data_IF_792907587897
#
_entry.id   IF_792907587897
#
_cell.length_a   1.000
_cell.length_b   1.000
_cell.length_c   1.000
_cell.angle_alpha   90.00
_cell.angle_beta   90.00
_cell.angle_gamma   90.00
#
_symmetry.space_group_name_H-M   'P 1'
#
loop_
_entity.id
_entity.type
_entity.pdbx_description
1 polymer ?
#
# COMPACT_ATOMS: atom_id res chain seq x y z
N UNK A 1 15.94 15.56 -38.26
CA UNK A 1 16.08 14.78 -36.79
C UNK A 1 14.91 13.84 -36.89
N UNK A 2 15.14 12.43 -36.58
CA UNK A 2 13.98 12.06 -36.63
C UNK A 2 13.93 11.92 -34.56
N UNK A 3 12.66 11.75 -34.36
CA UNK A 3 12.07 12.10 -33.04
C UNK A 3 11.72 10.41 -32.83
N UNK A 4 12.78 9.61 -31.64
CA UNK A 4 12.64 8.27 -31.82
C UNK A 4 11.11 8.51 -30.06
N UNK A 5 10.06 8.03 -30.39
CA UNK A 5 9.04 8.15 -29.37
C UNK A 5 9.05 6.77 -28.97
N UNK A 6 9.56 6.58 -27.62
CA UNK A 6 9.72 5.58 -26.49
C UNK A 6 8.61 5.39 -25.92
N UNK A 7 7.69 4.08 -26.58
CA UNK A 7 6.93 4.13 -26.20
C UNK A 7 6.93 2.76 -24.91
N UNK A 8 7.00 3.28 -23.74
CA UNK A 8 6.75 2.09 -22.59
C UNK A 8 5.75 1.86 -22.61
N UNK A 9 5.19 0.65 -23.16
CA UNK A 9 4.09 -0.23 -22.96
C UNK A 9 4.24 -0.52 -21.20
N UNK A 10 3.82 0.32 -20.28
CA UNK A 10 2.67 0.31 -19.55
C UNK A 10 2.21 -1.33 -19.54
N UNK A 11 2.73 -2.55 -19.42
CA UNK A 11 1.73 -3.65 -19.69
C UNK A 11 0.90 -3.26 -18.22
N UNK A 12 -0.06 -3.66 -18.75
CA UNK A 12 -0.90 -4.23 -17.12
C UNK A 12 -1.39 -5.50 -16.68
N UNK A 13 -0.20 -5.34 -15.62
CA UNK A 13 0.23 -6.72 -14.73
C UNK A 13 -1.19 -6.95 -14.08
N UNK A 14 -2.00 -6.99 -14.44
CA UNK A 14 -3.39 -7.92 -13.45
C UNK A 14 -2.15 -9.07 -12.85
N UNK A 15 -1.72 -9.32 -11.60
CA UNK A 15 -2.28 -10.35 -10.70
C UNK A 15 -1.30 -9.60 -9.09
N UNK A 16 -2.27 -9.56 -8.40
CA UNK A 16 -1.46 -8.96 -7.15
C UNK A 16 -2.28 -8.45 -5.82
N UNK A 17 -2.40 -10.23 -5.86
CA UNK A 17 -2.40 -10.65 -3.95
C UNK A 17 -1.12 -10.20 -3.22
N UNK A 18 -0.58 -9.16 -2.33
CA UNK A 18 0.54 -9.36 -1.57
C UNK A 18 0.51 -8.42 -0.75
N UNK A 19 0.91 -9.05 0.37
CA UNK A 19 2.33 -8.52 1.65
C UNK A 19 3.33 -8.61 1.27
N UNK A 20 3.81 -7.91 0.79
CA UNK A 20 5.92 -7.87 0.44
C UNK A 20 5.95 -8.29 2.31
N UNK A 21 7.04 -9.33 2.21
CA UNK A 21 7.45 -9.50 3.18
C UNK A 21 7.68 -11.17 4.13
N UNK A 22 5.71 -10.75 4.14
CA UNK A 22 5.74 -12.25 4.65
C UNK A 22 5.44 -13.34 3.57
N UNK A 23 6.90 -14.45 3.72
CA UNK A 23 6.64 -15.85 2.78
C UNK A 23 5.20 -16.84 2.00
N UNK A 24 4.38 -16.32 0.97
CA UNK A 24 3.87 -17.14 0.44
C UNK A 24 4.33 -17.73 -0.77
N UNK A 25 4.31 -18.79 -1.30
CA UNK A 25 4.91 -18.97 -2.35
C UNK A 25 3.81 -18.77 -3.77
N UNK A 26 2.83 -18.40 -3.68
CA UNK A 26 1.21 -18.24 -4.48
C UNK A 26 1.14 -16.30 -4.24
N UNK A 27 1.90 -15.77 -3.89
CA UNK A 27 1.98 -14.32 -3.51
C UNK A 27 3.57 -13.54 -4.10
N UNK A 28 3.67 -13.08 -4.85
CA UNK A 28 4.87 -12.51 -5.70
C UNK A 28 5.37 -11.17 -4.42
N UNK A 29 6.68 -11.15 -4.98
CA UNK A 29 7.13 -9.39 -3.79
C UNK A 29 6.44 -8.29 -4.53
N UNK A 30 5.64 -7.35 -3.95
CA UNK A 30 5.46 -6.66 -4.46
C UNK A 30 6.65 -5.41 -4.79
N UNK A 31 7.64 -5.28 -3.69
CA UNK A 31 8.18 -3.98 -4.27
C UNK A 31 8.85 -4.45 -5.32
N UNK A 32 9.09 -3.15 -6.41
CA UNK A 32 10.10 -3.22 -7.59
C UNK A 32 11.20 -3.07 -7.06
N UNK A 33 12.51 -3.73 -7.38
CA UNK A 33 13.87 -3.66 -6.81
C UNK A 33 14.52 -3.10 -8.31
N UNK A 34 15.01 -1.75 -8.26
CA UNK A 34 16.43 -1.64 -9.74
C UNK A 34 17.18 -3.07 -9.32
N UNK A 35 18.06 -3.06 -11.00
CA UNK A 35 19.68 -3.62 -10.85
C UNK A 35 20.34 -3.09 -10.00
N UNK A 36 20.45 -2.48 -9.32
CA UNK A 36 21.54 -1.70 -7.86
C UNK A 36 20.91 -2.09 -6.91
N UNK A 37 20.02 -3.04 -6.53
CA UNK A 37 19.50 -3.56 -5.37
C UNK A 37 18.49 -2.14 -4.91
N UNK A 38 18.27 -1.16 -5.05
CA UNK A 38 17.72 0.11 -4.47
C UNK A 38 15.96 -0.24 -4.51
N UNK A 39 15.25 -0.65 -3.69
CA UNK A 39 13.37 -0.38 -3.64
C UNK A 39 12.97 0.75 -4.17
N UNK A 40 12.07 0.45 -5.66
CA UNK A 40 11.16 1.67 -5.70
C UNK A 40 9.68 1.57 -5.17
N UNK A 41 9.88 3.07 -4.32
CA UNK A 41 7.97 2.76 -4.12
C UNK A 41 7.17 2.64 -5.17
N UNK A 42 6.29 2.06 -4.35
CA UNK A 42 4.71 1.62 -5.21
C UNK A 42 4.53 3.13 -5.60
N UNK A 43 3.59 3.37 -6.82
CA UNK A 43 3.03 4.68 -7.38
C UNK A 43 1.44 4.41 -5.72
N UNK A 44 1.50 5.63 -5.64
CA UNK A 44 0.50 5.82 -4.42
C UNK A 44 -1.17 5.03 -4.39
N UNK A 45 -2.02 5.17 -5.80
CA UNK A 45 -2.66 4.19 -6.11
C UNK A 45 -2.58 3.14 -5.73
N UNK A 46 -1.87 2.22 -6.24
CA UNK A 46 -1.25 1.12 -6.24
C UNK A 46 -1.21 0.18 -4.55
N UNK A 47 -0.50 1.02 -4.25
CA UNK A 47 -0.50 0.98 -2.38
C UNK A 47 -1.26 1.09 -1.67
N UNK A 48 -2.61 2.23 -2.10
CA UNK A 48 -3.55 2.46 -1.40
C UNK A 48 -4.79 1.27 -1.66
N UNK A 49 -4.72 0.84 -2.69
CA UNK A 49 -5.48 -0.66 -3.21
C UNK A 49 -5.38 -1.34 -2.29
N UNK A 50 -4.14 -1.88 -1.90
CA UNK A 50 -3.31 -3.09 -1.26
C UNK A 50 -3.60 -2.57 0.15
N UNK A 51 -3.78 -1.37 0.73
CA UNK A 51 -3.93 -1.27 2.28
C UNK A 51 -5.14 -1.88 1.87
N UNK A 52 -6.01 -1.18 1.52
CA UNK A 52 -7.38 -1.42 1.36
C UNK A 52 -7.73 -2.86 1.64
N UNK A 53 -7.54 -3.66 0.62
CA UNK A 53 -7.03 -4.97 0.60
C UNK A 53 -7.08 -5.56 1.86
N UNK A 54 -6.41 -5.49 2.41
CA UNK A 54 -5.35 -5.66 3.22
C UNK A 54 -6.45 -5.69 4.77
N UNK A 55 -6.72 -4.20 4.64
CA UNK A 55 -8.04 -4.32 5.52
C UNK A 55 -9.46 -4.87 5.36
N UNK A 56 -9.80 -4.90 4.40
CA UNK A 56 -10.35 -5.70 3.97
C UNK A 56 -10.53 -7.61 3.96
N UNK A 57 -9.54 -8.52 4.09
CA UNK A 57 -8.93 -9.27 4.20
C UNK A 57 -9.06 -9.70 5.90
N UNK A 58 -8.73 -8.21 6.85
CA UNK A 58 -8.71 -8.72 8.00
C UNK A 58 -10.13 -7.85 8.72
N UNK A 59 -11.38 -7.47 8.06
CA UNK A 59 -12.16 -7.40 8.57
C UNK A 59 -13.24 -8.67 8.53
N UNK A 60 -13.10 -8.84 9.82
CA UNK A 60 -14.82 -10.32 10.34
C UNK A 60 -15.78 -9.60 9.25
N UNK A 61 -16.22 -8.29 9.47
CA UNK A 61 -17.55 -7.97 8.98
C UNK A 61 -18.51 -8.30 7.36
N UNK A 62 -19.57 -8.78 7.43
CA UNK A 62 -19.89 -8.62 5.74
C UNK A 62 -19.56 -7.14 5.18
N UNK A 63 -19.66 -7.19 4.19
CA UNK A 63 -19.57 -6.15 3.07
C UNK A 63 -21.43 -5.15 3.17
N UNK A 64 -21.52 -4.19 2.67
CA UNK A 64 -22.51 -3.60 3.16
C UNK A 64 -24.16 -3.54 2.79
N UNK A 65 -23.70 -4.49 2.00
CA UNK A 65 -24.78 -5.83 1.33
C UNK A 65 -25.33 -6.96 2.22
N UNK A 66 -24.18 -7.19 3.44
CA UNK A 66 -24.29 -8.35 4.08
C UNK A 66 -23.86 -9.19 3.28
N UNK A 67 -23.38 -9.19 2.39
CA UNK A 67 -22.65 -9.98 1.51
C UNK A 67 -20.80 -10.81 2.00
N UNK A 68 -20.45 -11.13 1.77
CA UNK A 68 -19.02 -12.13 2.67
C UNK A 68 -18.00 -11.13 1.49
N UNK A 69 -16.87 -10.75 2.37
CA UNK A 69 -15.41 -9.58 2.00
C UNK A 69 -15.44 -10.90 1.36
N UNK A 70 -15.11 -10.66 -0.39
CA UNK A 70 -14.61 -11.54 -1.29
C UNK A 70 -12.92 -11.32 -1.25
N UNK A 71 -12.28 -10.64 -1.02
CA UNK A 71 -11.11 -10.63 -0.33
C UNK A 71 -10.65 -11.39 0.53
N UNK A 72 -11.53 -11.40 1.94
CA UNK A 72 -11.10 -11.95 2.82
C UNK A 72 -11.65 -14.18 2.89
N UNK A 73 -12.97 -13.97 1.95
CA UNK A 73 -12.98 -14.91 1.26
C UNK A 73 -12.48 -15.90 0.67
N UNK A 74 -11.33 -15.48 -0.08
CA UNK A 74 -10.03 -15.99 -0.71
C UNK A 74 -9.41 -16.31 -0.07
N UNK A 75 -8.62 -15.43 1.00
CA UNK A 75 -7.95 -16.18 1.99
C UNK A 75 -8.51 -16.81 2.81
N UNK A 76 -9.84 -17.21 3.24
CA UNK A 76 -10.64 -18.54 4.21
C UNK A 76 -10.18 -19.24 3.43
N UNK A 77 -10.95 -19.40 2.05
CA UNK A 77 -10.64 -20.48 1.16
C UNK A 77 -9.10 -21.37 1.38
N UNK A 78 -8.16 -19.98 0.96
CA UNK A 78 -6.55 -20.79 0.68
C UNK A 78 -6.34 -21.15 2.44
N UNK A 79 -6.55 -20.57 2.93
CA UNK A 79 -6.28 -21.48 4.61
C UNK A 79 -7.21 -22.51 4.77
N UNK A 80 -8.28 -22.95 4.47
CA UNK A 80 -9.15 -24.30 4.18
C UNK A 80 -8.79 -25.36 3.36
N UNK A 81 -8.20 -24.69 2.04
CA UNK A 81 -7.74 -25.92 0.95
C UNK A 81 -6.48 -26.31 1.05
N UNK A 82 -5.31 -25.45 2.24
CA UNK A 82 -4.14 -26.20 2.15
C UNK A 82 -3.83 -26.66 2.70
N UNK A 83 -3.05 -28.02 2.28
CA UNK A 83 -3.49 -29.56 3.10
C UNK A 83 -1.94 -29.35 4.37
N UNK A 84 -2.26 -30.14 5.54
CA UNK A 84 -1.11 -29.78 6.93
C UNK A 84 0.22 -29.56 6.12
N UNK A 85 0.45 -28.88 6.66
CA UNK A 85 1.70 -28.37 6.48
C UNK A 85 3.06 -29.79 6.79
N UNK A 86 3.94 -29.84 5.99
CA UNK A 86 4.42 -31.35 6.21
C UNK A 86 6.04 -30.43 6.25
N UNK A 87 6.45 -29.39 5.72
CA UNK A 87 7.94 -28.37 5.42
C UNK A 87 7.86 -26.98 6.17
N UNK A 88 8.41 -26.57 6.60
CA UNK A 88 8.81 -25.43 8.08
C UNK A 88 8.54 -24.29 6.62
N UNK A 89 8.67 -24.67 5.40
CA UNK A 89 8.21 -23.16 4.23
C UNK A 89 6.54 -23.13 4.08
N UNK A 90 6.03 -24.42 3.93
CA UNK A 90 4.75 -24.83 3.81
C UNK A 90 3.91 -24.07 5.69
N UNK A 91 4.57 -24.53 6.32
CA UNK A 91 4.21 -23.55 7.47
C UNK A 91 3.97 -22.33 7.81
N UNK A 92 4.98 -21.39 7.20
CA UNK A 92 5.66 -20.12 7.15
C UNK A 92 4.05 -19.34 6.00
N UNK A 93 4.01 -20.31 4.84
CA UNK A 93 3.41 -19.51 4.16
C UNK A 93 1.52 -19.93 4.95
N UNK A 94 1.04 -20.98 5.64
CA UNK A 94 -0.22 -20.90 5.71
C UNK A 94 0.23 -20.02 6.74
N UNK A 95 0.78 -19.87 7.88
CA UNK A 95 1.00 -19.07 9.12
C UNK A 95 0.65 -17.15 8.83
N UNK A 96 1.57 -17.07 7.27
CA UNK A 96 1.09 -15.79 7.16
C UNK A 96 -0.37 -15.39 6.23
N UNK A 97 -0.69 -16.17 5.47
CA UNK A 97 -2.59 -16.46 5.80
C UNK A 97 -3.39 -16.29 6.86
N UNK A 98 -2.89 -16.89 7.82
CA UNK A 98 -3.60 -16.44 9.66
C UNK A 98 -3.42 -15.29 10.04
N UNK A 99 -2.14 -14.49 9.65
CA UNK A 99 -2.13 -13.35 10.25
C UNK A 99 -2.33 -12.32 9.12
N UNK A 100 -3.23 -12.80 8.10
CA UNK A 100 -3.57 -11.60 6.91
C UNK A 100 -5.07 -11.82 7.81
N UNK A 101 -5.75 -12.65 8.06
CA UNK A 101 -7.26 -12.65 8.39
C UNK A 101 -7.03 -11.96 9.72
N UNK A 102 -6.34 -11.42 10.47
CA UNK A 102 -5.81 -10.60 11.22
C UNK A 102 -6.79 -11.26 12.89
N UNK A 103 -6.84 -10.25 14.07
CA UNK A 103 -7.86 -10.85 14.87
C UNK A 103 -8.88 -10.92 15.19
N UNK A 104 -9.75 -10.42 13.77
CA UNK A 104 -11.27 -10.22 13.58
C UNK A 104 -11.89 -10.89 14.51
N UNK A 105 -13.27 -10.83 15.46
CA UNK A 105 -14.38 -11.52 15.49
C UNK A 105 -14.08 -12.84 16.83
N UNK A 106 -14.52 -13.77 16.85
CA UNK A 106 -14.18 -14.96 17.69
C UNK A 106 -12.73 -15.45 17.68
N UNK A 107 -12.13 -14.67 16.65
CA UNK A 107 -11.10 -16.10 16.37
C UNK A 107 -9.93 -15.31 16.26
N UNK A 108 -8.70 -15.76 17.28
CA UNK A 108 -7.32 -15.23 16.83
C UNK A 108 -6.34 -16.14 16.49
N UNK A 109 -6.39 -15.58 15.57
CA UNK A 109 -5.66 -16.07 14.13
C UNK A 109 -4.29 -16.11 14.20
N UNK A 110 -3.70 -15.19 14.74
CA UNK A 110 -2.39 -14.88 15.21
C UNK A 110 -1.76 -16.00 16.41
N UNK A 111 -2.83 -16.41 17.29
CA UNK A 111 -2.70 -17.71 17.96
C UNK A 111 -2.62 -19.17 17.39
N UNK A 112 -3.69 -19.33 16.05
CA UNK A 112 -3.55 -20.50 15.51
C UNK A 112 -1.78 -20.30 14.75
N UNK A 113 -1.83 -19.17 14.11
CA UNK A 113 -0.51 -18.92 13.61
C UNK A 113 0.80 -19.43 14.36
N UNK A 114 1.06 -18.72 15.80
CA UNK A 114 1.74 -19.47 16.38
C UNK A 114 1.60 -20.80 17.05
N UNK A 115 0.69 -21.44 16.93
CA UNK A 115 0.44 -22.93 17.26
C UNK A 115 1.28 -23.49 16.13
N UNK A 116 0.91 -23.20 14.87
CA UNK A 116 1.22 -23.96 13.68
C UNK A 116 2.85 -23.66 13.41
N UNK A 117 3.53 -22.55 13.54
CA UNK A 117 5.27 -22.51 13.28
C UNK A 117 5.50 -23.16 14.98
N UNK A 118 5.15 -23.20 16.00
CA UNK A 118 5.59 -23.54 16.99
C UNK A 118 6.61 -24.87 17.21
N UNK A 119 6.07 -26.02 16.43
CA UNK A 119 7.03 -27.45 15.77
C UNK A 119 8.18 -27.17 15.39
N UNK A 120 8.14 -26.06 14.37
CA UNK A 120 9.38 -25.79 14.05
C UNK A 120 10.68 -24.78 14.53
N UNK A 121 10.34 -24.50 15.57
CA UNK A 121 11.00 -23.58 16.43
C UNK A 121 12.30 -24.23 17.44
N UNK A 122 12.05 -25.67 17.54
CA UNK A 122 12.86 -26.17 17.92
C UNK A 122 13.70 -27.45 17.52
N UNK A 123 13.58 -27.33 15.72
CA UNK A 123 13.99 -27.88 14.82
C UNK A 123 15.65 -28.30 14.91
N UNK A 124 16.48 -29.45 14.64
CA UNK A 124 17.53 -29.23 14.31
C UNK A 124 18.27 -28.12 12.98
N UNK A 125 17.08 -27.73 12.58
CA UNK A 125 17.36 -26.88 11.34
C UNK A 125 16.30 -25.53 11.03
N UNK A 126 16.67 -24.65 11.84
CA UNK A 126 15.99 -23.23 12.07
C UNK A 126 15.94 -22.97 10.62
N UNK A 127 14.50 -22.21 10.46
CA UNK A 127 14.06 -22.45 9.11
C UNK A 127 14.17 -20.39 8.97
N UNK A 128 14.57 -20.00 8.19
CA UNK A 128 13.97 -18.44 7.85
C UNK A 128 13.24 -17.91 7.94
N UNK A 129 12.50 -18.15 7.22
CA UNK A 129 10.34 -18.32 7.09
C UNK A 129 9.65 -18.19 8.26
N UNK A 130 10.21 -19.65 8.92
CA UNK A 130 9.34 -19.89 10.11
C UNK A 130 9.97 -18.79 11.10
N UNK A 131 11.09 -18.35 11.65
CA UNK A 131 11.04 -17.24 12.55
C UNK A 131 11.16 -15.62 11.92
N UNK A 132 11.26 -15.16 10.72
CA UNK A 132 10.59 -14.19 10.12
C UNK A 132 9.01 -13.95 10.48
N UNK A 133 8.33 -15.01 10.32
CA UNK A 133 6.59 -15.13 10.16
C UNK A 133 6.17 -15.52 11.90
N UNK A 134 6.99 -16.03 12.77
CA UNK A 134 7.08 -16.09 13.96
C UNK A 134 7.17 -14.15 14.48
N UNK A 135 8.16 -13.38 13.69
CA UNK A 135 8.19 -12.33 14.44
C UNK A 135 7.19 -11.28 14.49
N UNK A 136 6.43 -11.39 12.99
CA UNK A 136 5.21 -10.60 12.90
C UNK A 136 3.99 -11.30 13.80
N UNK A 137 3.72 -12.26 14.04
CA UNK A 137 3.03 -13.33 14.69
C UNK A 137 2.85 -12.63 16.45
N UNK A 138 4.38 -12.51 16.70
CA UNK A 138 4.69 -11.73 18.23
C UNK A 138 3.96 -10.26 18.24
N UNK A 139 4.73 -9.68 16.83
CA UNK A 139 4.40 -8.42 16.86
C UNK A 139 2.79 -8.16 17.02
N UNK A 140 1.22 -9.10 15.79
CA UNK A 140 0.42 -8.76 15.76
C UNK A 140 0.14 -9.12 17.37
N UNK A 141 0.44 -9.74 18.42
CA UNK A 141 0.36 -10.22 19.85
C UNK A 141 0.47 -8.97 20.68
N UNK A 142 1.00 -7.42 20.16
CA UNK A 142 1.75 -6.64 20.64
C UNK A 142 3.50 -7.13 22.17
N UNK A 143 3.67 -8.42 21.08
CA UNK A 143 4.53 -9.37 22.80
C UNK A 143 5.98 -8.82 21.60
N UNK A 144 6.04 -7.50 21.41
CA UNK A 144 7.31 -6.86 21.11
C UNK A 144 9.02 -7.15 21.08
N UNK A 145 8.77 -7.20 22.51
CA UNK A 145 10.47 -7.83 22.51
C UNK A 145 10.48 -10.14 22.21
N UNK A 146 9.36 -10.63 22.25
CA UNK A 146 9.41 -12.05 21.47
C UNK A 146 9.49 -11.68 19.98
N UNK A 147 8.96 -10.57 19.51
CA UNK A 147 9.34 -10.34 18.31
C UNK A 147 10.33 -10.18 17.93
N UNK A 148 11.16 -9.05 17.80
CA UNK A 148 12.84 -8.53 18.05
C UNK A 148 13.46 -9.97 18.46
N UNK A 149 13.46 -10.54 19.32
CA UNK A 149 14.06 -11.98 19.60
C UNK A 149 13.91 -13.14 18.41
N UNK A 150 12.82 -13.18 18.05
CA UNK A 150 12.48 -14.49 17.03
C UNK A 150 13.00 -14.15 15.77
N UNK A 151 12.76 -12.26 15.46
CA UNK A 151 13.17 -12.08 14.17
C UNK A 151 15.38 -11.97 13.99
N UNK A 152 15.42 -12.14 15.28
CA UNK A 152 17.39 -12.03 15.69
C UNK A 152 17.51 -13.55 15.67
N UNK A 153 16.53 -14.58 15.80
CA UNK A 153 16.96 -16.25 15.44
C UNK A 153 16.72 -15.84 14.09
N UNK A 154 15.98 -15.30 12.97
CA UNK A 154 15.98 -15.46 12.09
C UNK A 154 17.06 -14.93 10.65
N UNK A 155 17.86 -14.42 11.88
CA UNK A 155 19.26 -13.32 10.93
C UNK A 155 20.80 -14.26 11.59
N UNK A 156 20.41 -14.93 12.79
CA UNK A 156 21.68 -15.57 13.19
C UNK A 156 21.76 -17.11 13.11
N UNK A 157 20.39 -17.60 13.21
CA UNK A 157 20.14 -19.34 13.52
C UNK A 157 19.82 -19.58 12.16
N UNK A 158 19.20 -19.01 11.01
CA UNK A 158 18.23 -19.34 9.89
C UNK A 158 19.16 -18.64 8.98
N UNK A 159 19.47 -19.05 7.84
CA UNK A 159 19.91 -18.33 6.43
C UNK A 159 18.91 -18.18 5.25
N UNK A 160 18.62 -16.79 4.87
CA UNK A 160 17.76 -16.52 4.35
C UNK A 160 18.07 -17.73 2.43
N UNK A 161 17.25 -18.45 2.65
CA UNK A 161 17.43 -19.36 1.66
C UNK A 161 18.31 -18.14 0.20
N UNK A 162 18.74 -19.16 -0.58
CA UNK A 162 20.00 -18.52 -1.83
C UNK A 162 19.07 -18.25 -3.43
N UNK A 163 17.71 -18.77 -2.97
CA UNK A 163 16.64 -18.82 -4.17
C UNK A 163 15.14 -18.92 -3.03
N UNK A 164 14.28 -17.79 -3.86
CA UNK A 164 13.02 -18.16 -3.19
C UNK A 164 12.06 -18.02 -4.47
N UNK A 165 11.34 -19.04 -4.52
CA UNK A 165 10.06 -18.84 -5.82
C UNK A 165 9.59 -17.82 -6.19
N UNK A 166 9.61 -17.18 -7.35
CA UNK A 166 9.07 -15.70 -7.53
C UNK A 166 9.62 -14.36 -6.83
N UNK A 167 10.73 -14.35 -6.69
CA UNK A 167 11.46 -13.43 -6.64
C UNK A 167 12.84 -13.55 -7.17
N UNK A 168 12.78 -12.16 -8.02
CA UNK A 168 14.64 -11.85 -8.84
C UNK A 168 15.63 -12.21 -7.20
N UNK A 169 16.96 -12.11 -7.45
CA UNK A 169 18.04 -11.66 -6.78
C UNK A 169 17.63 -10.56 -5.96
N UNK A 170 17.62 -9.52 -7.15
CA UNK A 170 17.56 -8.16 -6.40
C UNK A 170 16.63 -8.28 -5.04
N UNK A 171 15.11 -8.93 -5.53
CA UNK A 171 14.08 -8.79 -4.65
C UNK A 171 14.81 -9.33 -3.31
N UNK A 172 15.20 -10.23 -3.63
CA UNK A 172 16.07 -11.56 -2.25
C UNK A 172 16.77 -10.67 -1.64
N UNK A 173 17.95 -10.43 -2.45
CA UNK A 173 18.86 -9.23 -1.79
C UNK A 173 18.25 -7.54 -0.84
N UNK A 174 17.52 -7.54 -1.65
CA UNK A 174 16.46 -5.98 -1.16
C UNK A 174 16.15 -6.77 0.38
N UNK A 175 14.70 -7.84 0.22
CA UNK A 175 14.89 -8.45 1.34
C UNK A 175 15.16 -8.32 2.54
N UNK A 176 16.60 -9.19 2.29
CA UNK A 176 17.82 -9.56 3.11
C UNK A 176 18.29 -8.42 3.82
N UNK A 177 18.72 -6.89 3.23
CA UNK A 177 18.95 -5.62 4.08
C UNK A 177 17.12 -5.36 4.56
N UNK A 178 16.57 -5.22 4.14
CA UNK A 178 14.91 -4.56 5.18
C UNK A 178 15.26 -5.33 6.76
N UNK A 179 15.19 -6.67 6.33
CA UNK A 179 15.03 -7.83 7.67
C UNK A 179 16.02 -7.38 8.33
N UNK A 180 17.30 -7.64 7.91
CA UNK A 180 18.26 -7.16 8.36
C UNK A 180 18.59 -5.93 9.29
N UNK A 181 18.04 -4.70 8.51
CA UNK A 181 18.28 -3.60 8.63
C UNK A 181 16.99 -2.52 9.04
N UNK A 182 16.07 -2.75 8.99
CA UNK A 182 14.91 -1.68 8.81
C UNK A 182 13.90 -2.44 9.83
N UNK A 183 13.46 -3.89 9.19
CA UNK A 183 12.34 -4.16 10.38
C UNK A 183 12.92 -4.45 12.19
N UNK A 184 14.40 -5.24 12.49
CA UNK A 184 15.04 -4.81 13.70
C UNK A 184 14.75 -3.75 14.63
N UNK A 185 15.22 -2.79 13.55
CA UNK A 185 14.68 -1.60 14.11
C UNK A 185 13.18 -0.53 14.68
N UNK A 186 12.63 -1.17 13.91
CA UNK A 186 11.04 -0.99 13.83
C UNK A 186 10.73 -1.34 14.79
N UNK A 187 10.98 -3.17 14.99
CA UNK A 187 10.62 -3.70 16.40
C UNK A 187 11.50 -2.92 17.63
N UNK A 188 12.41 -2.30 17.84
CA UNK A 188 12.98 -2.26 18.97
C UNK A 188 12.34 -0.39 19.02
N UNK A 189 12.03 0.55 18.56
CA UNK A 189 11.10 1.46 18.31
C UNK A 189 9.77 0.81 19.46
N UNK A 190 8.79 0.13 18.83
CA UNK A 190 7.77 -0.45 18.96
C UNK A 190 7.65 -1.32 20.57
N UNK A 191 9.35 -1.69 21.09
CA UNK A 191 9.65 -2.42 22.31
C UNK A 191 9.38 -1.46 23.32
N UNK A 192 10.47 -0.12 22.94
CA UNK A 192 10.79 0.62 24.04
C UNK A 192 9.69 1.74 24.40
N UNK A 193 8.83 1.85 23.37
CA UNK A 193 7.06 2.48 23.54
C UNK A 193 6.25 1.95 24.64
N UNK A 194 6.25 0.38 24.33
CA UNK A 194 5.54 -0.19 25.00
C UNK A 194 5.70 -0.25 26.30
N UNK A 195 6.88 -0.93 26.76
CA UNK A 195 7.86 -0.66 27.79
C UNK A 195 8.00 0.60 28.69
N UNK A 196 7.84 1.18 28.01
CA UNK A 196 8.02 3.26 28.70
C UNK A 196 6.65 2.99 29.56
N UNK A 197 7.32 3.66 30.70
CA UNK A 197 6.54 3.96 32.10
C UNK A 197 6.75 5.50 32.63
N UNK A 198 6.03 6.36 32.56
CA UNK A 198 4.93 6.50 31.77
C UNK A 198 4.72 7.18 30.49
N UNK A 199 3.61 6.33 29.65
CA UNK A 199 3.80 6.07 28.33
C UNK A 199 3.47 7.91 28.51
N UNK A 200 4.13 8.49 27.13
CA UNK A 200 3.74 9.56 26.58
C UNK A 200 2.51 10.30 26.33
N UNK A 201 2.30 11.17 26.56
CA UNK A 201 0.81 11.69 25.90
C UNK A 201 0.21 11.57 24.85
N UNK A 202 -1.18 10.52 24.23
CA UNK A 202 -1.51 10.71 22.99
C UNK A 202 -1.12 12.05 22.01
N UNK A 203 -1.08 13.40 22.52
CA UNK A 203 -0.86 14.52 22.05
C UNK A 203 0.26 14.79 21.18
N UNK A 204 1.34 14.56 21.93
CA UNK A 204 2.84 14.67 21.92
C UNK A 204 3.60 13.61 21.58
N UNK A 205 2.62 12.80 20.70
CA UNK A 205 2.72 11.87 19.55
C UNK A 205 3.65 12.49 18.32
N UNK A 206 4.31 12.15 17.77
CA UNK A 206 5.18 12.31 16.40
C UNK A 206 5.31 11.54 15.46
N UNK A 207 5.42 11.24 14.13
CA UNK A 207 5.29 10.54 13.22
C UNK A 207 6.89 9.35 13.91
N UNK A 208 6.59 8.25 13.33
CA UNK A 208 7.13 7.06 13.57
C UNK A 208 8.55 7.22 13.19
N UNK A 209 9.66 7.11 14.40
CA UNK A 209 11.36 7.81 14.30
C UNK A 209 11.40 6.74 13.86
N UNK A 210 11.37 6.04 12.49
CA UNK A 210 12.05 5.09 11.80
C UNK A 210 13.48 5.63 11.23
N UNK A 211 13.77 6.63 10.65
CA UNK A 211 14.98 7.37 10.32
C UNK A 211 15.71 8.43 11.11
N UNK A 212 17.02 8.45 11.32
CA UNK A 212 18.09 7.53 10.21
C UNK A 212 17.88 6.53 10.99
N UNK A 213 18.71 5.33 10.43
CA UNK A 213 18.62 3.92 11.25
C UNK A 213 20.15 4.30 13.18
N UNK A 214 20.00 3.99 14.05
CA UNK A 214 20.81 3.69 14.89
C UNK A 214 21.91 3.86 14.50
N UNK A 215 23.25 4.06 14.58
CA UNK A 215 24.88 3.78 14.73
C UNK A 215 24.90 3.13 15.77
N UNK A 216 26.28 2.71 15.52
CA UNK A 216 27.14 1.13 16.45
C UNK A 216 26.56 1.16 18.09
N UNK A 217 26.75 2.98 18.31
CA UNK A 217 26.12 3.21 19.74
C UNK A 217 24.73 3.23 20.40
N UNK A 218 23.94 2.96 19.22
CA UNK A 218 23.09 2.89 19.61
C UNK A 218 21.81 4.26 19.40
N UNK A 219 22.58 5.45 19.06
CA UNK A 219 22.19 6.90 18.96
C UNK A 219 21.82 7.44 17.36
N UNK A 220 20.86 7.82 17.69
CA UNK A 220 19.93 8.51 15.51
C UNK A 220 19.13 9.73 16.29
N UNK A 221 19.39 10.76 15.98
CA UNK A 221 18.39 11.88 15.85
C UNK A 221 17.37 11.60 15.36
N UNK A 222 15.85 11.16 15.34
CA UNK A 222 15.23 10.68 14.60
C UNK A 222 14.94 11.93 13.38
N UNK A 223 14.60 11.57 12.26
CA UNK A 223 14.10 12.87 11.03
C UNK A 223 12.95 13.91 11.47
N UNK A 224 13.71 15.30 11.59
CA UNK A 224 12.66 16.14 11.87
C UNK A 224 12.19 16.26 10.21
N UNK A 225 10.54 16.81 10.03
CA UNK A 225 10.03 17.02 9.15
C UNK A 225 9.95 18.45 9.13
N UNK A 226 11.29 19.51 8.90
CA UNK A 226 11.35 20.67 9.35
C UNK A 226 11.61 21.21 7.89
N UNK A 227 12.18 22.68 7.76
CA UNK A 227 12.83 23.19 6.62
C UNK A 227 14.02 23.84 7.55
N UNK A 228 15.03 24.59 6.70
CA UNK A 228 16.55 25.11 6.84
C UNK A 228 16.36 26.11 8.19
N UNK A 229 15.17 26.36 8.48
CA UNK A 229 14.45 27.31 9.80
C UNK A 229 14.08 26.49 10.60
N UNK A 230 13.96 25.49 10.62
CA UNK A 230 13.85 24.39 11.64
C UNK A 230 12.20 24.78 12.17
N UNK A 231 11.70 25.66 10.78
CA UNK A 231 9.62 25.32 10.86
C UNK A 231 9.24 24.09 9.89
N UNK A 232 8.48 23.53 10.33
CA UNK A 232 7.50 22.65 9.37
C UNK A 232 6.45 23.59 8.22
N UNK A 233 7.18 23.26 7.31
CA UNK A 233 7.10 23.24 6.10
C UNK A 233 6.71 22.54 4.78
N UNK A 234 5.43 22.45 4.31
CA UNK A 234 5.02 21.20 3.54
C UNK A 234 5.79 22.05 1.88
N UNK A 235 5.99 20.85 1.48
CA UNK A 235 7.02 20.33 0.03
C UNK A 235 8.64 20.61 0.98
N UNK A 236 8.89 20.87 2.06
CA UNK A 236 10.70 21.46 2.07
C UNK A 236 10.92 20.22 3.22
N UNK A 237 11.75 20.27 3.14
CA UNK A 237 12.72 19.48 3.92
C UNK A 237 14.26 19.74 4.18
N UNK A 238 14.41 20.17 4.92
CA UNK A 238 15.90 20.81 5.65
C UNK A 238 16.99 20.40 4.76
N UNK A 239 18.32 20.77 4.39
CA UNK A 239 19.49 19.70 3.45
C UNK A 239 19.65 18.50 4.92
N UNK A 240 20.51 18.79 5.58
CA UNK A 240 20.29 18.32 7.19
C UNK A 240 19.79 16.87 7.52
N UNK A 241 17.88 17.35 7.63
CA UNK A 241 17.28 16.30 7.31
C UNK A 241 17.32 15.29 6.68
N UNK A 242 16.79 16.26 5.34
CA UNK A 242 16.98 14.85 3.82
C UNK A 242 18.36 13.79 3.95
N UNK A 243 19.25 14.66 4.41
CA UNK A 243 20.84 13.95 4.34
C UNK A 243 20.20 12.18 5.26
N UNK A 244 19.45 12.14 6.42
CA UNK A 244 19.57 11.46 7.45
C UNK A 244 18.42 10.24 6.57
N UNK A 245 17.74 10.93 5.03
CA UNK A 245 16.96 9.74 4.43
C UNK A 245 17.68 8.35 4.12
N UNK A 246 17.31 7.12 3.76
CA UNK A 246 17.84 6.57 2.86
C UNK A 246 17.26 6.73 1.52
N UNK A 247 17.74 6.50 0.53
CA UNK A 247 17.61 6.71 -1.16
C UNK A 247 16.24 5.49 -1.10
N UNK A 248 15.74 4.57 -0.54
CA UNK A 248 14.62 3.77 -0.71
C UNK A 248 13.54 4.07 0.88
N UNK A 249 13.66 5.60 1.34
CA UNK A 249 12.96 5.75 2.74
C UNK A 249 11.68 4.89 2.32
N UNK A 250 10.96 6.22 1.31
CA UNK A 250 9.44 5.78 0.73
C UNK A 250 9.10 3.65 0.60
N UNK A 251 9.69 3.48 0.08
CA UNK A 251 9.91 1.77 -0.35
C UNK A 251 10.01 1.08 1.22
N UNK A 252 10.78 1.54 2.16
CA UNK A 252 10.50 0.95 3.21
C UNK A 252 9.70 1.23 4.18
N UNK A 253 9.30 2.13 4.35
CA UNK A 253 7.82 2.69 5.13
C UNK A 253 6.63 2.17 4.06
N UNK A 254 6.33 1.86 3.07
CA UNK A 254 5.52 0.89 2.28
C UNK A 254 5.87 -0.26 2.36
N UNK A 255 6.96 -0.97 3.08
CA UNK A 255 6.65 -2.05 2.86
C UNK A 255 6.65 -2.34 4.33
N UNK A 256 7.06 -2.06 5.09
CA UNK A 256 6.39 -1.79 6.72
C UNK A 256 5.12 -1.83 7.32
N UNK A 257 4.83 -0.94 5.82
CA UNK A 257 3.05 -0.62 6.32
C UNK A 257 2.00 -1.85 5.76
N UNK A 258 3.05 -2.29 4.46
CA UNK A 258 2.09 -3.91 4.24
C UNK A 258 2.35 -5.03 5.28
N UNK A 259 3.15 -5.03 5.95
CA UNK A 259 3.70 -6.00 7.41
C UNK A 259 2.31 -5.39 8.27
N UNK A 260 2.34 -3.95 8.71
CA UNK A 260 1.41 -3.35 9.66
C UNK A 260 0.76 -2.58 9.37
N UNK A 261 -0.24 -2.56 8.51
CA UNK A 261 -1.19 -1.46 7.96
C UNK A 261 -2.14 -1.29 8.86
N UNK A 262 -2.74 -1.77 10.17
CA UNK A 262 -2.72 -0.98 11.24
C UNK A 262 -2.09 0.10 11.89
N UNK A 263 -0.66 -0.06 12.20
CA UNK A 263 0.15 1.51 12.33
C UNK A 263 -0.04 2.62 11.44
N UNK A 264 -0.72 3.81 12.55
CA UNK A 264 -1.32 5.14 12.10
C UNK A 264 0.11 5.67 11.97
N UNK A 265 0.58 5.92 12.44
CA UNK A 265 2.07 6.73 13.10
C UNK A 265 3.07 6.17 11.70
N UNK A 266 3.17 5.15 11.69
CA UNK A 266 3.80 5.13 9.98
C UNK A 266 3.37 5.22 9.36
N UNK A 267 1.66 5.28 9.02
CA UNK A 267 1.39 6.00 7.82
C UNK A 267 1.16 7.30 7.85
N UNK A 268 0.60 7.72 8.90
CA UNK A 268 2.02 9.24 9.15
C UNK A 268 2.90 9.74 8.58
N UNK A 269 4.15 8.95 8.17
CA UNK A 269 5.36 9.04 8.51
C UNK A 269 5.52 9.18 6.39
N UNK A 270 4.59 8.42 6.42
CA UNK A 270 5.08 8.38 4.84
C UNK A 270 3.69 9.18 3.98
N UNK A 271 2.92 10.24 4.88
CA UNK A 271 2.50 11.31 4.48
C UNK A 271 3.23 12.08 3.99
N UNK A 272 4.30 12.48 5.38
CA UNK A 272 5.44 13.35 5.57
C UNK A 272 6.62 12.63 4.71
N UNK A 273 7.02 11.77 4.24
CA UNK A 273 7.58 11.24 3.10
C UNK A 273 7.16 11.84 1.71
N UNK A 274 5.48 11.76 1.42
CA UNK A 274 5.60 12.05 0.56
C UNK A 274 5.45 13.55 -0.06
N UNK A 275 4.84 14.26 1.41
CA UNK A 275 5.05 16.01 1.78
C UNK A 275 6.55 16.36 1.54
N UNK A 276 7.26 15.79 2.00
CA UNK A 276 9.15 16.36 1.50
C UNK A 276 9.60 15.90 0.43
N UNK A 277 8.57 14.84 -0.56
CA UNK A 277 8.48 15.20 -2.18
C UNK A 277 8.05 15.42 -3.18
N UNK A 278 7.64 16.94 -2.25
CA UNK A 278 6.47 17.96 -2.81
C UNK A 278 4.94 17.27 -3.14
N UNK A 279 4.72 15.87 -3.18
CA UNK A 279 3.62 15.13 -3.32
C UNK A 279 2.59 14.96 -2.36
N UNK A 280 1.88 16.90 -2.64
CA UNK A 280 1.05 16.97 -1.10
C UNK A 280 -0.03 16.39 -1.80
N UNK A 281 -0.89 16.26 -2.84
CA UNK A 281 -2.29 15.42 -2.75
C UNK A 281 -2.27 13.68 -2.16
N UNK A 282 -1.05 13.30 -2.32
CA UNK A 282 -1.03 12.17 -1.41
C UNK A 282 -0.75 12.31 0.26
N UNK A 283 -0.25 12.76 0.08
CA UNK A 283 0.10 13.26 1.89
C UNK A 283 -0.43 13.82 2.53
N UNK A 284 -1.68 14.88 1.86
CA UNK A 284 -3.27 14.81 2.56
C UNK A 284 -4.30 13.95 2.53
N UNK A 285 -4.54 13.35 1.74
CA UNK A 285 -5.03 12.03 1.74
C UNK A 285 -5.03 10.94 2.53
N UNK A 286 -3.56 11.03 3.24
CA UNK A 286 -3.46 9.74 4.24
C UNK A 286 -3.70 10.60 5.54
N UNK A 287 -3.05 11.73 5.61
CA UNK A 287 -4.00 12.70 6.76
C UNK A 287 -4.67 12.55 7.31
N UNK A 288 -5.85 12.98 5.98
CA UNK A 288 -6.88 12.69 5.90
C UNK A 288 -7.82 11.44 6.51
N UNK A 289 -7.27 10.40 5.99
CA UNK A 289 -7.09 8.76 6.54
C UNK A 289 -7.13 8.74 7.90
N UNK A 290 -6.15 9.33 7.95
CA UNK A 290 -5.77 9.11 9.61
C UNK A 290 -6.22 9.95 10.76
N UNK A 291 -6.75 11.08 10.41
CA UNK A 291 -7.73 11.61 11.17
C UNK A 291 -8.93 11.10 11.40
N UNK A 292 -9.57 10.89 10.06
CA UNK A 292 -11.60 10.63 10.02
C UNK A 292 -11.58 8.85 10.25
N UNK A 293 -10.68 8.10 9.43
CA UNK A 293 -11.19 6.70 9.24
C UNK A 293 -10.23 6.00 10.65
N UNK A 294 -9.38 6.86 11.25
CA UNK A 294 -7.89 5.89 12.45
C UNK A 294 -8.56 6.62 13.56
N UNK A 295 -8.97 7.35 13.85
CA UNK A 295 -9.33 8.42 14.52
C UNK A 295 -7.98 8.78 15.68
N UNK A 296 -7.09 9.59 14.97
CA UNK A 296 -6.01 9.97 14.81
C UNK A 296 -5.81 11.78 15.17
N UNK A 297 -7.28 12.19 15.27
CA UNK A 297 -7.45 13.75 15.29
C UNK A 297 -6.89 14.52 16.72
N UNK A 298 -6.41 13.48 17.89
CA UNK A 298 -5.78 14.96 18.93
C UNK A 298 -4.58 14.74 18.89
N UNK A 299 -3.76 14.49 17.90
CA UNK A 299 -2.46 14.40 18.35
C UNK A 299 -1.85 16.25 17.41
N UNK A 300 -1.21 17.10 18.61
CA UNK A 300 -1.02 18.13 17.90
C UNK A 300 -0.50 18.22 17.14
N UNK A 301 0.94 18.04 16.76
CA UNK A 301 2.07 18.34 15.52
C UNK A 301 1.12 17.62 14.34
N UNK A 302 0.45 16.25 14.37
CA UNK A 302 -0.40 15.54 13.66
C UNK A 302 -1.15 16.76 12.72
N UNK A 303 -2.19 17.31 13.70
CA UNK A 303 -3.20 18.41 13.04
C UNK A 303 -2.80 19.41 12.58
N UNK A 304 -1.51 20.22 13.26
CA UNK A 304 -0.77 21.56 12.77
C UNK A 304 0.12 20.94 11.42
N UNK A 305 0.47 19.49 11.11
CA UNK A 305 0.93 19.44 10.01
C UNK A 305 -0.30 19.04 8.56
N UNK A 306 -0.97 18.59 9.58
CA UNK A 306 -2.54 18.08 8.35
C UNK A 306 -3.24 19.65 7.59
N UNK A 307 -3.45 20.44 8.75
CA UNK A 307 -3.81 21.76 8.35
C UNK A 307 -2.62 23.32 7.45
N UNK A 308 -1.45 22.77 7.44
CA UNK A 308 -0.51 23.20 6.36
C UNK A 308 -0.95 22.63 5.55
N UNK A 309 -0.65 21.15 5.12
CA UNK A 309 -0.47 21.04 4.00
C UNK A 309 -1.67 21.16 3.17
N UNK A 310 -3.08 21.47 3.57
CA UNK A 310 -4.27 21.53 2.98
C UNK A 310 -3.86 23.05 2.61
N UNK A 311 -3.74 23.99 3.46
CA UNK A 311 -3.38 25.52 3.16
C UNK A 311 -2.71 25.78 1.98
N UNK A 312 -1.55 24.32 1.62
CA UNK A 312 -0.02 24.79 0.95
C UNK A 312 -1.02 24.14 -0.60
N UNK A 313 -2.02 22.64 -0.29
CA UNK A 313 -2.55 22.99 -1.83
C UNK A 313 -3.66 23.99 -1.87
N UNK A 314 -4.25 24.63 -1.38
CA UNK A 314 -5.02 25.51 -1.74
C UNK A 314 -4.62 26.66 -2.12
N UNK A 315 -3.34 27.23 -1.59
CA UNK A 315 -2.76 28.33 -2.01
C UNK A 315 -1.79 28.19 -3.68
N UNK A 316 -1.95 26.83 -3.79
CA UNK A 316 -1.86 26.34 -5.33
C UNK A 316 -2.43 27.41 -6.44
N UNK A 317 -1.77 27.78 -7.52
CA UNK A 317 -2.68 28.52 -8.73
C UNK A 317 -3.30 27.34 -9.26
N UNK A 318 -4.58 27.35 -9.43
CA UNK A 318 -5.38 26.63 -10.10
C UNK A 318 -5.23 26.20 -11.68
N UNK A 319 -5.60 25.21 -12.06
CA UNK A 319 -5.01 25.17 -13.61
C UNK A 319 -5.64 26.08 -14.66
N UNK A 320 -5.03 26.45 -14.88
CA UNK A 320 -5.73 27.17 -15.79
C UNK A 320 -6.36 26.18 -16.93
N UNK A 321 -7.60 26.21 -16.14
CA UNK A 321 -8.83 24.74 -17.12
C UNK A 321 -8.84 25.48 -18.32
N UNK A 322 -8.25 24.50 -19.49
CA UNK A 322 -7.80 25.23 -20.83
C UNK A 322 -9.27 25.60 -21.19
N UNK A 323 -9.57 26.60 -21.72
CA UNK A 323 -11.05 27.46 -22.29
C UNK A 323 -11.45 26.08 -23.09
N UNK A 324 -12.46 26.02 -22.95
CA UNK A 324 -12.90 24.80 -23.90
C UNK A 324 -13.03 25.05 -25.71
N UNK A 325 -12.37 24.59 -26.34
CA UNK A 325 -11.93 24.68 -27.58
C UNK A 325 -13.51 25.13 -27.82
N UNK A 326 -14.38 24.28 -27.36
CA UNK A 326 -15.67 24.19 -28.19
C UNK A 326 -16.18 25.65 -27.46
N UNK A 327 -16.53 26.70 -28.05
CA UNK A 327 -17.32 27.88 -27.51
C UNK A 327 -19.19 27.04 -27.67
N UNK A 328 -20.24 27.81 -26.30
CA UNK A 328 -21.03 27.74 -26.95
C UNK A 328 -21.59 27.92 -28.10
N UNK A 329 -21.05 29.07 -28.91
CA UNK A 329 -21.51 28.64 -30.41
C UNK A 329 -21.48 27.71 -30.88
N UNK A 330 -20.30 26.86 -30.73
CA UNK A 330 -19.68 25.71 -31.73
C UNK A 330 -20.77 24.46 -31.30
N UNK A 331 -21.37 24.85 -29.79
CA UNK A 331 -22.43 23.38 -29.56
C UNK A 331 -23.23 24.15 -30.14
N UNK A 332 -24.04 25.17 -30.13
CA UNK A 332 -25.51 25.30 -31.15
C UNK A 332 -25.22 25.37 -32.53
N UNK A 333 -23.91 25.01 -33.01
CA UNK A 333 -23.68 24.39 -34.60
C UNK A 333 -24.13 23.43 -34.94
N UNK A 334 -23.24 22.64 -33.56
CA UNK A 334 -23.11 20.94 -33.86
C UNK A 334 -24.50 20.61 -33.48
N UNK A 335 -25.45 21.07 -32.71
CA UNK A 335 -27.36 21.08 -32.82
C UNK A 335 -27.93 21.52 -33.90
N UNK A 336 -27.57 22.42 -34.81
CA UNK A 336 -28.14 22.85 -35.84
C UNK A 336 -28.10 22.05 -36.94
N UNK A 337 -26.49 21.36 -37.10
CA UNK A 337 -26.28 20.57 -37.88
C UNK A 337 -27.07 19.24 -38.05
N UNK A 338 -27.27 19.16 -36.90
CA UNK A 338 -27.63 17.59 -36.54
C UNK A 338 -29.37 17.97 -36.91
N UNK A 339 -29.94 18.87 -36.40
CA UNK A 339 -31.20 19.30 -36.81
C UNK A 339 -32.01 19.15 -38.08
N UNK A 340 -30.56 19.60 -39.15
CA UNK A 340 -30.64 20.06 -40.37
C UNK A 340 -30.49 18.58 -41.26
N UNK A 341 -29.62 17.72 -40.82
CA UNK A 341 -29.39 16.57 -41.16
C UNK A 341 -31.11 15.08 -40.61
N UNK A 342 -31.12 15.86 -39.97
CA UNK A 342 -32.47 15.05 -39.33
C UNK A 342 -33.51 15.62 -40.39
N UNK A 343 -34.41 16.77 -40.10
CA UNK A 343 -35.05 17.50 -41.34
C UNK A 343 -34.42 17.16 -42.53
N UNK A 344 -33.42 16.91 -43.37
CA UNK A 344 -33.00 16.72 -44.73
C UNK A 344 -33.89 14.65 -45.00
N UNK A 345 -33.23 14.00 -43.83
CA UNK A 345 -33.26 12.69 -43.46
C UNK A 345 -35.37 12.44 -43.74
N UNK A 346 -35.87 13.09 -42.81
CA UNK A 346 -37.41 12.87 -43.20
C UNK A 346 -38.12 13.29 -44.35
N UNK A 347 -37.72 14.61 -44.98
CA UNK A 347 -37.82 14.82 -46.08
C UNK A 347 -37.68 13.54 -47.39
N UNK A 348 -36.19 13.32 -47.20
CA UNK A 348 -36.28 12.36 -48.13
C UNK A 348 -36.97 11.21 -48.06
N UNK A 349 -37.21 10.40 -46.69
CA UNK A 349 -38.13 9.57 -46.49
C UNK A 349 -39.65 9.84 -46.83
N UNK A 350 -40.18 10.94 -46.58
CA UNK A 350 -41.49 11.18 -47.07
C UNK A 350 -41.48 11.54 -48.56
N UNK A 351 -40.70 11.89 -49.44
CA UNK A 351 -40.47 12.19 -50.51
C UNK A 351 -40.36 10.55 -51.64
N UNK A 352 -39.77 9.36 -50.75
CA UNK A 352 -39.65 8.28 -51.17
C UNK A 352 -40.62 7.50 -50.63
N UNK A 353 -41.56 7.64 -49.88
CA UNK A 353 -42.82 7.44 -49.92
C UNK A 353 -44.15 7.63 -51.24
N UNK A 354 -43.77 8.14 -51.66
CA UNK A 354 -44.79 8.22 -52.86
C UNK A 354 -45.75 6.79 -53.40
N UNK A 355 -47.03 6.66 -53.39
CA UNK A 355 -47.21 5.28 -53.62
C UNK A 355 -46.62 4.69 -54.93
N UNK A 356 -46.01 3.73 -54.50
CA UNK A 356 -45.92 2.27 -55.35
C UNK A 356 -47.34 1.85 -55.93
N UNK A 357 -47.57 2.65 -57.09
CA UNK A 357 -48.36 2.02 -58.04
C UNK A 357 -47.84 0.73 -58.50
N UNK A 358 -48.37 -0.45 -57.92
CA UNK A 358 -48.33 -1.88 -59.13
C UNK A 358 -48.07 -2.57 -57.91
N UNK A 359 -48.80 -3.09 -56.80
CA UNK A 359 -48.64 -4.54 -56.74
C UNK A 359 -50.52 -4.72 -56.47
N UNK A 360 -51.12 -5.19 -57.97
CA UNK A 360 -52.65 -5.05 -57.90
C UNK A 360 -52.50 -6.66 -56.96
N UNK A 361 -53.90 -6.95 -56.24
CA UNK A 361 -54.70 -8.09 -55.15
C UNK A 361 -54.41 -9.05 -56.25
N UNK A 362 -53.61 -9.45 -56.90
CA UNK A 362 -54.33 -10.19 -58.55
C UNK A 362 -53.06 -10.68 -59.37
N UNK A 363 -51.83 -11.62 -58.49
CA UNK A 363 -51.86 -12.56 -59.53
C UNK A 363 -50.22 -12.53 -60.46
N UNK A 364 -49.77 -12.81 -59.80
CA UNK A 364 -48.52 -14.32 -60.47
C UNK A 364 -48.40 -15.61 -59.57
N UNK A 365 -48.66 -16.64 -60.27
CA UNK A 365 -48.19 -18.42 -59.36
C UNK A 365 -47.12 -18.64 -60.28
#
# INVERSE_FOLDING_TARGET
MRRFALVVGVGLLGVLPGRAVLYSPDDPMVAPVRPDGTAEALPFDVLRLRLAQLGNVANPQPGPNGQPNADRAKVLKRVKDRPPAKAPDDAAAAAADLIRLGNGGQVAYADQALKLLYPFRGGRQPNYFVFTTLAVVYAARGEWRMAEEAHAAALFDAEMPAAVKGWSGAQRDWLRKFDDTYLPHYYRIQRTESEAKPRPAPEAELPTPLFPLPDRDGKATPVRFVNDAGVYEPGALAAAEKAKLPPDALAVTQQLLMLFPGDTRLYWLLAELYAADNKLDEAVIILDECAWSRQYGNRMAFMEHRAAIHAAIEARPKPVEPTPPISLPMIFVYFGVVVVVGVVALVRALRKGGPRAGCGLFGCG
#
